data_IF_123381942482
#
_entry.id   IF_123381942482
#
_cell.length_a   1.000
_cell.length_b   1.000
_cell.length_c   1.000
_cell.angle_alpha   90.00
_cell.angle_beta   90.00
_cell.angle_gamma   90.00
#
_symmetry.space_group_name_H-M   'P 1'
#
loop_
_entity.id
_entity.type
_entity.pdbx_description
1 polymer ?
#
# COMPACT_ATOMS: atom_id res chain seq x y z
N UNK A 1 6.94 -14.83 3.89
CA UNK A 1 5.60 -14.68 3.44
C UNK A 1 6.19 -13.12 2.02
N UNK A 2 5.86 -13.26 0.90
CA UNK A 2 5.54 -12.44 -0.04
C UNK A 2 4.53 -11.34 -0.14
N UNK A 3 4.70 -10.61 -0.05
CA UNK A 3 3.72 -9.06 -0.41
C UNK A 3 3.30 -9.08 -1.53
N UNK A 4 3.43 -10.23 -2.34
CA UNK A 4 2.10 -10.25 -3.45
C UNK A 4 0.88 -10.30 -3.38
N UNK A 5 0.65 -9.21 -3.92
CA UNK A 5 -1.14 -8.81 -4.37
C UNK A 5 -1.60 -8.03 -2.72
N UNK A 6 -0.06 -7.06 -2.22
CA UNK A 6 -0.77 -6.08 -1.67
C UNK A 6 -0.51 -4.92 -2.23
N UNK A 7 -1.59 -3.86 -2.19
CA UNK A 7 -0.71 -2.67 -2.64
C UNK A 7 -1.14 -1.59 -1.48
N UNK A 8 -0.97 -0.43 -1.30
CA UNK A 8 -0.60 0.78 -0.35
C UNK A 8 -1.42 1.84 -0.66
N UNK A 9 -2.47 2.09 -0.39
CA UNK A 9 -2.02 3.67 -0.74
C UNK A 9 -2.56 5.04 0.54
N UNK A 10 -2.28 5.93 -0.05
CA UNK A 10 -2.01 6.91 0.90
C UNK A 10 -2.65 8.18 0.78
N UNK A 11 -3.76 8.32 1.29
CA UNK A 11 -4.26 10.26 0.80
C UNK A 11 -5.77 9.34 -0.86
N UNK A 12 -5.93 8.52 -0.84
CA UNK A 12 -6.28 7.72 -2.25
C UNK A 12 -5.64 7.86 -3.32
N UNK A 13 -3.93 7.80 -3.32
CA UNK A 13 -3.14 7.64 -4.40
C UNK A 13 -1.89 6.49 -3.90
N UNK A 14 -2.05 5.34 -4.66
CA UNK A 14 -1.50 3.93 -4.60
C UNK A 14 -0.03 4.61 -4.93
N UNK A 15 1.03 4.18 -3.59
CA UNK A 15 2.45 4.11 -3.43
C UNK A 15 3.20 3.14 -4.06
N UNK A 16 3.78 3.21 -5.02
CA UNK A 16 4.61 2.08 -5.83
C UNK A 16 5.72 1.23 -4.73
N UNK A 17 5.32 -0.19 -4.81
CA UNK A 17 6.20 -0.88 -3.78
C UNK A 17 8.02 -0.44 -3.56
N UNK A 18 8.36 -0.44 -4.50
CA UNK A 18 9.88 0.27 -4.78
C UNK A 18 10.20 1.70 -4.12
N UNK A 19 9.05 2.42 -3.19
CA UNK A 19 8.67 3.82 -2.60
C UNK A 19 8.63 3.16 -1.29
N UNK A 20 8.01 2.11 -1.27
CA UNK A 20 7.79 1.85 0.58
C UNK A 20 8.73 2.37 1.72
N UNK A 21 9.58 2.05 1.06
CA UNK A 21 10.83 2.06 2.37
C UNK A 21 11.42 3.65 2.45
N UNK A 22 11.14 4.37 1.49
CA UNK A 22 11.05 5.92 1.33
C UNK A 22 10.09 6.99 1.94
N UNK A 23 9.57 6.28 1.95
CA UNK A 23 7.68 7.13 2.35
C UNK A 23 7.33 7.09 3.24
N UNK A 24 7.42 8.63 3.95
CA UNK A 24 7.17 8.26 5.36
C UNK A 24 5.64 9.08 5.44
N UNK A 25 4.87 8.17 6.15
CA UNK A 25 3.52 8.52 7.39
C UNK A 25 3.75 9.72 7.56
N UNK A 26 2.54 10.31 7.58
CA UNK A 26 2.23 11.80 8.38
C UNK A 26 1.02 11.47 9.52
N UNK A 27 1.43 11.49 10.43
CA UNK A 27 0.28 11.90 11.87
C UNK A 27 -1.09 12.21 11.50
N UNK A 28 -2.45 11.61 11.12
CA UNK A 28 -3.60 11.27 10.85
C UNK A 28 -3.50 11.17 9.21
N UNK A 29 -2.50 10.49 8.67
CA UNK A 29 -2.70 10.13 7.28
C UNK A 29 -3.30 8.52 7.22
N UNK A 30 -4.70 8.71 6.03
CA UNK A 30 -5.52 8.00 5.83
C UNK A 30 -4.59 7.10 4.61
N UNK A 31 -4.65 5.48 5.69
CA UNK A 31 -3.85 4.55 4.83
C UNK A 31 -5.10 3.91 4.35
N UNK A 32 -5.04 3.33 3.08
CA UNK A 32 -5.84 1.79 2.47
C UNK A 32 -4.97 1.20 2.28
N UNK A 33 -5.10 0.09 2.82
CA UNK A 33 -4.39 -1.67 2.43
C UNK A 33 -5.52 -2.66 1.65
N UNK A 34 -4.73 -2.91 0.34
CA UNK A 34 -5.43 -3.45 -0.25
C UNK A 34 -5.07 -4.67 -0.81
N UNK A 35 -5.80 -5.84 -0.51
CA UNK A 35 -5.42 -7.53 -0.91
C UNK A 35 -5.74 -7.69 -1.53
N UNK A 36 -5.28 -8.27 -2.93
CA UNK A 36 -5.67 -8.50 -4.20
C UNK A 36 -5.96 -10.25 -3.76
N UNK A 37 -7.38 -10.69 -4.03
CA UNK A 37 -7.58 -11.78 -3.59
C UNK A 37 -7.60 -12.52 -5.02
N UNK A 38 -6.71 -13.93 -5.05
CA UNK A 38 -7.02 -14.31 -6.23
C UNK A 38 -8.62 -15.01 -6.54
N UNK A 39 -9.14 -14.31 -7.35
CA UNK A 39 -10.50 -14.96 -8.02
C UNK A 39 -10.06 -15.94 -8.97
N UNK A 40 -11.08 -16.93 -8.60
CA UNK A 40 -10.98 -18.04 -9.89
C UNK A 40 -11.96 -17.92 -10.82
#
# INVERSE_FOLDING_TARGET
>A
MSDDGIAIALANNVVPKSEWDTTCLRENQNILIIKATQGG
#
